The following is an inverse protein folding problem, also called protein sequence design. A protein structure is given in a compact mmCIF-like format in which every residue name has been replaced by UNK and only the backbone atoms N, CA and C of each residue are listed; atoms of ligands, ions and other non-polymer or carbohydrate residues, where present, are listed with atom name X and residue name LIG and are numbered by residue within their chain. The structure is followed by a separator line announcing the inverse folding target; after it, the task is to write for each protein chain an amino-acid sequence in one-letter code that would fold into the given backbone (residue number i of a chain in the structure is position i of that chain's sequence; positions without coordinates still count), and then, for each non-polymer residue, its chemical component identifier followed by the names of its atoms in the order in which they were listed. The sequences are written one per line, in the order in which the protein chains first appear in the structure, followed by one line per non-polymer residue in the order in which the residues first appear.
data_IF_627575171613
#
_entry.id   IF_627575171613
#
_cell.length_a   1.000
_cell.length_b   1.000
_cell.length_c   1.000
_cell.angle_alpha   90.00
_cell.angle_beta   90.00
_cell.angle_gamma   90.00
#
_symmetry.space_group_name_H-M   'P 1'
#
loop_
_entity.id
_entity.type
_entity.pdbx_description
1 polymer ?
#
# COMPACT_ATOMS: atom_id res chain seq x y z
N UNK A 1 -12.59 -5.72 17.89
CA UNK A 1 -11.46 -5.18 16.99
C UNK A 1 -9.91 -5.41 17.96
N UNK A 2 -9.37 -6.09 17.74
CA UNK A 2 -7.89 -5.67 18.57
C UNK A 2 -7.26 -5.12 18.17
N UNK A 3 -7.42 -3.80 19.30
CA UNK A 3 -6.55 -2.41 18.63
C UNK A 3 -5.01 -1.72 18.44
N UNK A 4 -4.65 -3.18 19.68
CA UNK A 4 -3.15 -3.49 19.68
C UNK A 4 -2.77 -4.35 18.18
N UNK A 5 -3.33 -5.28 17.86
CA UNK A 5 -2.78 -5.95 16.75
C UNK A 5 -3.34 -5.14 15.58
N UNK A 6 -4.17 -4.52 14.96
CA UNK A 6 -4.78 -3.73 13.92
C UNK A 6 -4.03 -1.99 13.95
N UNK A 7 -4.03 -1.70 14.76
CA UNK A 7 -3.27 -0.18 14.78
C UNK A 7 -1.83 -0.51 15.74
N UNK A 8 -1.60 -1.08 16.54
CA UNK A 8 -0.26 -0.73 17.30
C UNK A 8 1.10 -1.50 16.47
N UNK A 9 1.03 -2.67 15.62
CA UNK A 9 1.82 -2.80 14.90
C UNK A 9 1.88 -2.16 13.97
N UNK A 10 1.17 -1.14 13.17
CA UNK A 10 1.16 -0.56 12.17
C UNK A 10 2.45 1.14 12.87
N UNK A 11 2.05 1.18 13.89
CA UNK A 11 2.30 1.88 14.76
C UNK A 11 3.99 1.94 14.84
N UNK A 12 4.51 0.47 15.53
CA UNK A 12 5.16 0.79 15.75
C UNK A 12 6.51 -0.02 14.34
N UNK A 13 5.83 -0.44 13.44
CA UNK A 13 6.50 -0.09 12.17
C UNK A 13 7.08 1.65 11.63
N UNK A 14 6.08 2.11 11.22
CA UNK A 14 6.26 3.79 11.13
C UNK A 14 7.07 4.19 12.01
N UNK A 15 6.99 3.70 13.74
CA UNK A 15 8.30 4.67 14.56
C UNK A 15 9.61 3.91 14.10
N UNK A 16 9.54 2.24 13.45
CA UNK A 16 10.88 2.14 13.02
C UNK A 16 11.09 2.28 11.53
N UNK A 17 10.48 2.76 11.26
CA UNK A 17 10.67 3.48 9.75
C UNK A 17 11.42 4.79 9.75
N UNK A 18 10.66 5.56 10.49
CA UNK A 18 11.52 6.83 11.24
C UNK A 18 12.60 6.72 11.49
N UNK A 19 13.28 5.52 12.58
CA UNK A 19 14.13 4.90 13.22
C UNK A 19 14.98 4.69 11.76
N UNK A 20 14.75 4.33 11.06
CA UNK A 20 15.54 3.86 9.88
C UNK A 20 15.91 4.78 9.46
N UNK A 21 15.52 6.33 9.00
CA UNK A 21 16.01 7.30 8.15
C UNK A 21 17.81 7.19 8.72
N UNK A 22 18.13 7.67 9.76
CA UNK A 22 19.07 7.79 10.28
C UNK A 22 20.19 6.60 10.14
N UNK A 23 19.91 5.58 9.47
CA UNK A 23 20.84 4.30 9.27
C UNK A 23 21.12 4.48 7.58
N UNK A 24 21.94 3.56 7.26
CA UNK A 24 22.20 3.11 6.21
C UNK A 24 21.97 1.87 4.97
N UNK A 25 20.84 1.00 5.79
CA UNK A 25 19.51 0.41 5.35
C UNK A 25 19.25 0.39 4.21
N UNK A 26 18.60 1.33 3.88
CA UNK A 26 18.04 1.54 2.77
C UNK A 26 19.32 1.67 1.59
N UNK A 27 20.31 2.32 1.86
CA UNK A 27 21.43 2.16 0.47
C UNK A 27 22.07 1.25 0.53
N UNK A 28 22.70 0.19 2.03
CA UNK A 28 22.92 -1.04 2.03
C UNK A 28 22.34 -2.04 0.91
N UNK A 29 20.43 -2.39 0.91
CA UNK A 29 19.73 -3.32 0.65
C UNK A 29 19.97 -2.60 -0.98
N UNK A 30 19.73 -1.29 -1.72
CA UNK A 30 19.77 -0.82 -2.63
C UNK A 30 21.37 -0.99 -3.51
N UNK A 31 21.83 -1.04 -2.67
CA UNK A 31 23.85 -1.62 -3.01
C UNK A 31 23.52 -2.72 -4.03
N UNK A 32 22.50 -3.64 -3.18
CA UNK A 32 22.56 -5.37 -3.51
C UNK A 32 22.17 -5.73 -4.79
N UNK A 33 21.31 -4.75 -5.18
CA UNK A 33 20.69 -4.34 -6.83
C UNK A 33 21.26 -3.98 -7.71
N UNK A 34 22.36 -2.90 -7.07
CA UNK A 34 23.20 -1.94 -8.21
C UNK A 34 24.18 -2.91 -8.60
N UNK A 35 24.43 -3.13 -10.11
CA UNK A 35 26.00 -3.26 -10.60
C UNK A 35 27.03 -2.41 -10.93
N UNK A 36 27.95 -2.52 -10.15
CA UNK A 36 29.15 -1.56 -9.90
C UNK A 36 29.79 -1.65 -11.47
N UNK A 37 30.16 -2.69 -12.47
CA UNK A 37 30.56 -3.36 -13.32
C UNK A 37 29.95 -2.57 -14.48
N UNK A 38 28.36 -2.51 -15.00
CA UNK A 38 27.85 -2.11 -15.41
C UNK A 38 27.11 -0.97 -15.25
N UNK A 39 27.56 -0.21 -14.14
CA UNK A 39 27.28 0.98 -13.43
C UNK A 39 25.58 1.62 -13.54
N UNK A 40 24.30 -0.16 -13.21
CA UNK A 40 23.10 -0.43 -13.76
C UNK A 40 22.24 -0.95 -12.16
N UNK A 41 21.19 -0.62 -12.41
CA UNK A 41 20.52 -1.61 -11.12
C UNK A 41 20.00 -3.19 -12.31
N UNK A 42 20.03 -4.04 -11.67
CA UNK A 42 19.90 -5.91 -12.08
C UNK A 42 18.64 -5.88 -12.97
N UNK A 43 17.80 -5.26 -12.78
CA UNK A 43 16.43 -5.09 -13.26
C UNK A 43 16.26 -3.97 -13.87
N UNK A 44 17.23 -3.11 -14.31
CA UNK A 44 16.68 -1.50 -14.96
C UNK A 44 15.98 -1.78 -16.17
N UNK A 45 16.40 -3.43 -16.86
CA UNK A 45 16.18 -3.39 -18.55
C UNK A 45 14.97 -4.67 -18.73
N UNK A 46 14.73 -5.36 -17.35
CA UNK A 46 13.87 -6.71 -17.58
C UNK A 46 12.39 -6.48 -18.25
N UNK A 47 12.51 -7.08 -18.75
CA UNK A 47 10.89 -7.43 -19.36
C UNK A 47 9.86 -7.69 -18.71
N UNK A 48 10.30 -8.84 -17.79
CA UNK A 48 9.43 -8.84 -16.77
C UNK A 48 9.18 -8.36 -16.06
N UNK A 49 10.30 -7.73 -15.15
CA UNK A 49 9.51 -6.34 -14.27
C UNK A 49 8.65 -5.17 -15.09
N UNK A 50 9.56 -4.98 -16.12
CA UNK A 50 8.31 -3.47 -16.58
C UNK A 50 6.93 -3.72 -17.43
N UNK A 51 7.15 -4.88 -18.17
CA UNK A 51 5.99 -5.16 -18.81
C UNK A 51 5.16 -6.39 -18.22
N UNK A 52 5.26 -7.20 -17.42
CA UNK A 52 4.64 -7.78 -16.60
C UNK A 52 3.99 -7.69 -14.85
N UNK A 53 4.85 -7.37 -14.49
CA UNK A 53 5.03 -6.73 -12.93
C UNK A 53 4.54 -5.83 -12.85
N UNK A 54 4.89 -4.74 -13.78
CA UNK A 54 4.76 -2.98 -13.45
C UNK A 54 3.05 -2.98 -13.95
N UNK A 55 2.70 -2.70 -15.61
CA UNK A 55 2.01 -2.91 -16.72
C UNK A 55 0.76 -4.25 -16.22
N UNK A 56 0.31 -5.27 -16.26
CA UNK A 56 -0.22 -6.20 -16.54
C UNK A 56 -0.97 -6.48 -14.93
N UNK A 57 0.27 -6.48 -13.99
CA UNK A 57 -0.67 -6.77 -12.76
C UNK A 57 -1.56 -5.30 -11.92
N UNK A 58 -0.81 -4.11 -12.62
CA UNK A 58 -1.65 -2.74 -12.16
C UNK A 58 -3.20 -2.29 -13.09
N UNK A 59 -2.81 -3.40 -14.59
CA UNK A 59 -4.06 -3.15 -15.38
C UNK A 59 -5.14 -4.31 -14.35
N UNK A 60 -4.86 -5.27 -14.38
CA UNK A 60 -5.69 -6.45 -13.05
C UNK A 60 -6.33 -5.55 -12.31
N UNK A 61 -5.50 -4.85 -11.57
CA UNK A 61 -5.83 -4.33 -10.25
C UNK A 61 -6.65 -3.17 -10.81
N UNK A 62 -6.63 -2.30 -11.63
CA UNK A 62 -7.31 -1.70 -11.78
C UNK A 62 -9.25 -1.92 -12.76
N UNK A 63 -8.88 -3.19 -13.06
CA UNK A 63 -10.00 -3.94 -13.93
C UNK A 63 -11.50 -4.46 -12.11
N UNK A 64 -10.29 -4.92 -11.20
CA UNK A 64 -10.86 -5.22 -9.97
C UNK A 64 -11.62 -4.08 -9.13
N UNK A 65 -10.61 -3.04 -9.12
CA UNK A 65 -11.06 -1.81 -8.82
C UNK A 65 -12.83 -1.46 -9.83
N UNK A 66 -12.84 -1.50 -10.58
CA UNK A 66 -14.08 -1.14 -11.34
C UNK A 66 -15.33 -1.81 -11.69
N UNK A 67 -14.38 -3.63 -11.37
CA UNK A 67 -15.76 -4.34 -11.43
C UNK A 67 -15.85 -4.26 -9.61
N UNK A 68 -15.44 -4.20 -8.71
CA UNK A 68 -16.03 -3.76 -7.73
C UNK A 68 -16.82 -2.42 -7.31
N UNK A 69 -16.82 -1.42 -8.30
CA UNK A 69 -17.27 -0.07 -7.89
C UNK A 69 -18.76 -0.86 -8.71
N UNK A 70 -19.10 -1.57 -9.82
CA UNK A 70 -19.60 -1.83 -10.53
C UNK A 70 -20.71 -2.62 -9.83
N UNK A 71 -20.59 -3.78 -9.13
CA UNK A 71 -21.17 -4.73 -8.22
C UNK A 71 -21.31 -3.99 -6.92
N UNK A 72 -20.77 -2.58 -6.53
CA UNK A 72 -21.41 -1.49 -5.56
C UNK A 72 -22.64 -1.14 -6.02
N UNK A 73 -22.78 -0.54 -7.27
CA UNK A 73 -23.70 0.40 -8.14
C UNK A 73 -24.64 -0.88 -7.90
N UNK A 74 -24.29 -1.58 -8.42
CA UNK A 74 -25.43 -3.20 -8.31
C UNK A 74 -26.22 -3.10 -7.44
N UNK A 75 -25.44 -3.16 -6.20
CA UNK A 75 -26.43 -4.06 -5.09
C UNK A 75 -27.36 -2.81 -4.58
N UNK A 76 -27.44 -2.14 -5.24
CA UNK A 76 -28.62 -0.44 -4.60
C UNK A 76 -30.04 -1.47 -5.91
N UNK A 77 -29.78 -1.85 -6.93
CA UNK A 77 -30.74 -2.09 -7.49
C UNK A 77 -30.96 -4.00 -7.62
N UNK A 78 -29.82 -4.36 -7.32
CA UNK A 78 -30.21 -6.11 -7.16
C UNK A 78 -30.24 -6.76 -5.77
N UNK A 79 -31.83 -7.24 -5.48
CA UNK A 79 -32.18 -7.57 -4.57
C UNK A 79 -31.20 -8.74 -3.81
N UNK A 80 -30.41 -9.34 -4.62
CA UNK A 80 -29.63 -10.28 -4.09
C UNK A 80 -28.04 -10.06 -3.72
N UNK A 81 -27.50 -8.73 -3.48
CA UNK A 81 -26.49 -8.07 -3.27
C UNK A 81 -26.39 -7.18 -2.23
N UNK A 82 -28.25 -6.86 -1.61
CA UNK A 82 -28.82 -5.77 -0.32
C UNK A 82 -27.41 -6.10 0.39
N UNK A 83 -27.54 -7.06 1.15
CA UNK A 83 -26.89 -8.05 2.12
C UNK A 83 -25.16 -7.28 1.48
N UNK A 84 -24.91 -7.44 0.87
CA UNK A 84 -23.21 -6.92 0.71
C UNK A 84 -22.89 -5.42 0.77
N UNK A 85 -23.85 -4.92 0.35
CA UNK A 85 -23.34 -3.26 -0.31
C UNK A 85 -22.56 -2.74 1.03
N UNK A 86 -22.21 -2.76 2.59
CA UNK A 86 -21.67 -2.42 3.14
C UNK A 86 -20.48 -3.36 2.96
N UNK A 87 -19.89 -4.21 2.84
CA UNK A 87 -18.69 -4.98 2.20
C UNK A 87 -18.67 -4.34 0.88
N UNK A 88 -19.33 -3.97 0.03
CA UNK A 88 -18.54 -3.61 -1.54
C UNK A 88 -18.15 -2.15 -1.30
N UNK A 89 -19.15 -1.17 -0.05
CA UNK A 89 -18.54 -0.06 0.00
C UNK A 89 -17.48 0.05 1.40
N UNK A 90 -16.87 -0.97 1.92
CA UNK A 90 -16.02 -0.48 2.46
C UNK A 90 -14.91 -0.95 1.24
N UNK A 91 -14.87 -1.85 0.37
CA UNK A 91 -13.62 -2.46 -0.47
C UNK A 91 -13.42 -1.40 -1.51
N UNK A 92 -15.04 -0.79 -1.90
CA UNK A 92 -14.44 0.58 -2.88
C UNK A 92 -14.00 1.82 -2.42
N UNK A 93 -14.51 1.99 -0.52
CA UNK A 93 -13.63 2.75 -0.37
C UNK A 93 -12.05 3.00 0.08
N UNK A 94 -12.07 1.92 0.58
CA UNK A 94 -10.61 1.50 0.80
C UNK A 94 -9.91 1.35 -0.51
N UNK A 95 -9.99 0.53 -1.40
CA UNK A 95 -9.19 0.75 -2.72
C UNK A 95 -8.87 2.13 -3.45
N UNK A 96 -10.20 2.99 -3.44
CA UNK A 96 -10.30 4.04 -4.09
C UNK A 96 -9.02 5.09 -3.35
N UNK A 97 -9.11 5.08 -2.17
CA UNK A 97 -8.65 6.32 -1.35
C UNK A 97 -7.08 5.62 -1.09
N UNK A 98 -6.60 4.09 -1.11
CA UNK A 98 -5.46 3.71 -1.18
C UNK A 98 -4.62 4.52 -2.53
N UNK A 99 -5.49 4.38 -3.17
CA UNK A 99 -4.46 4.18 -4.72
C UNK A 99 -4.51 6.22 -4.98
N UNK A 100 -5.71 6.81 -4.40
CA UNK A 100 -5.91 7.98 -4.81
C UNK A 100 -4.80 8.53 -3.79
N UNK A 101 -4.21 8.80 -3.09
CA UNK A 101 -3.35 8.84 -1.54
C UNK A 101 -2.10 9.03 -1.96
N UNK A 102 -1.63 8.26 -2.92
CA UNK A 102 -0.17 7.88 -2.86
C UNK A 102 0.27 9.29 -4.20
N UNK A 103 0.03 9.33 -4.99
CA UNK A 103 -0.15 10.94 -5.65
C UNK A 103 0.25 11.82 -5.61
N UNK A 104 -0.50 12.35 -4.59
CA UNK A 104 -0.41 13.89 -3.94
C UNK A 104 0.92 13.77 -2.94
N UNK A 105 1.19 12.31 -2.37
CA UNK A 105 2.16 12.15 -1.24
C UNK A 105 3.37 12.92 -2.20
N UNK A 106 3.51 11.87 -3.10
CA UNK A 106 4.87 12.03 -3.88
C UNK A 106 5.30 13.21 -4.38
N UNK A 107 3.89 14.29 -4.66
CA UNK A 107 4.01 15.34 -4.88
C UNK A 107 4.46 16.63 -4.06
N UNK A 108 4.15 16.46 -3.13
CA UNK A 108 4.11 16.86 -1.88
C UNK A 108 5.59 16.57 -1.24
N UNK A 109 6.05 15.51 -1.26
CA UNK A 109 7.47 15.05 -0.30
C UNK A 109 8.54 14.95 -1.04
N UNK A 110 8.35 15.07 -2.62
CA UNK A 110 9.87 15.09 -4.07
C UNK A 110 10.83 14.49 -3.88
N UNK A 111 10.51 12.98 -2.62
CA UNK A 111 12.27 12.27 -2.43
C UNK A 111 12.25 11.87 -3.84
N UNK A 112 13.72 11.96 -4.00
CA UNK A 112 14.41 10.99 -4.98
C UNK A 112 14.34 9.58 -5.40
N UNK A 113 14.80 9.04 -6.28
CA UNK A 113 14.40 7.28 -6.92
C UNK A 113 15.55 7.13 -6.09
N UNK A 114 16.25 5.88 -5.91
CA UNK A 114 17.57 5.59 -5.98
C UNK A 114 18.14 5.56 -7.03
N UNK A 115 17.67 5.24 -8.46
CA UNK A 115 18.53 5.73 -10.04
C UNK A 115 18.53 7.02 -10.31
N UNK A 116 17.98 7.61 -9.53
CA UNK A 116 18.36 9.22 -9.67
C UNK A 116 19.71 9.76 -9.06
N UNK A 117 19.99 9.10 -7.68
CA UNK A 117 21.43 9.04 -7.34
C UNK A 117 22.62 9.67 -7.67
N UNK A 118 23.42 10.11 -7.32
CA UNK A 118 25.00 10.30 -7.77
C UNK A 118 25.49 8.81 -7.11
N UNK A 119 25.06 8.52 -6.16
CA UNK A 119 25.37 7.15 -5.75
C UNK A 119 25.19 5.73 -6.63
N UNK A 120 24.35 5.96 -6.92
CA UNK A 120 23.75 5.47 -8.90
C UNK A 120 24.36 5.46 -9.89
N UNK A 121 25.35 6.16 -10.43
CA UNK A 121 25.23 6.92 -11.33
C UNK A 121 23.84 8.07 -12.20
N UNK A 122 23.39 8.60 -11.00
CA UNK A 122 22.43 9.37 -11.31
C UNK A 122 23.00 11.20 -11.21
N UNK A 123 22.22 11.96 -11.06
CA UNK A 123 22.76 13.31 -10.71
C UNK A 123 22.08 14.04 -9.68
N UNK A 124 21.27 13.39 -8.68
CA UNK A 124 20.60 13.85 -7.86
C UNK A 124 21.29 13.51 -6.82
N UNK A 125 20.82 14.74 -5.54
CA UNK A 125 21.45 13.84 -3.94
C UNK A 125 20.39 13.44 -2.99
N UNK A 126 20.85 12.43 -2.34
CA UNK A 126 20.29 12.10 -1.70
C UNK A 126 19.66 12.99 -0.18
N UNK A 127 18.67 12.40 0.20
CA UNK A 127 17.87 13.42 1.25
C UNK A 127 16.98 12.65 1.93
N UNK A 128 16.53 12.64 3.21
CA UNK A 128 16.09 12.09 4.28
C UNK A 128 14.48 12.71 4.17
N UNK A 129 13.44 11.47 4.47
CA UNK A 129 12.33 12.05 4.27
C UNK A 129 11.96 12.93 4.57
N UNK A 130 12.79 13.31 6.09
CA UNK A 130 12.19 14.63 6.70
C UNK A 130 13.17 15.65 6.72
N UNK A 131 13.88 15.51 6.17
CA UNK A 131 15.17 16.78 5.36
C UNK A 131 14.29 17.79 4.52
N UNK A 132 14.85 18.92 4.63
CA UNK A 132 14.36 20.16 3.25
C UNK A 132 14.95 19.27 2.03
N UNK A 133 14.06 19.25 1.12
CA UNK A 133 14.87 19.05 0.04
C UNK A 133 16.20 19.83 -0.92
N UNK A 134 17.37 19.38 -1.14
CA UNK A 134 17.78 20.26 -2.17
C UNK A 134 17.27 20.83 -3.42
N UNK A 135 17.77 22.14 -3.53
CA UNK A 135 16.60 22.41 -4.88
C UNK A 135 17.27 21.39 -6.27
N UNK A 136 16.54 21.54 -7.42
CA UNK A 136 16.80 20.81 -8.13
C UNK A 136 15.78 21.18 -8.95
N UNK A 137 15.66 20.89 -10.73
CA UNK A 137 14.69 21.32 -11.49
C UNK A 137 14.17 20.22 -12.02
N UNK A 138 14.76 18.93 -11.39
CA UNK A 138 13.65 17.44 -11.77
C UNK A 138 13.61 17.01 -10.01
N UNK A 139 12.50 17.42 -9.37
CA UNK A 139 11.71 16.60 -8.25
C UNK A 139 11.44 15.24 -8.26
N UNK A 140 12.41 14.62 -7.54
CA UNK A 140 11.50 12.98 -7.61
C UNK A 140 10.12 13.24 -6.96
N UNK A 141 9.74 11.53 -7.35
CA UNK A 141 8.13 11.10 -7.26
C UNK A 141 8.40 10.11 -6.71
N UNK A 142 9.34 9.71 -5.99
CA UNK A 142 9.35 7.90 -5.36
C UNK A 142 8.88 7.57 -3.78
N UNK A 143 8.65 8.51 -2.84
CA UNK A 143 7.75 8.18 -1.70
C UNK A 143 6.33 8.45 -1.52
N UNK A 144 5.53 8.13 -1.39
CA UNK A 144 5.54 6.49 -1.05
C UNK A 144 5.74 5.69 -2.17
N UNK A 145 5.95 4.23 -2.40
CA UNK A 145 6.10 3.03 -3.11
C UNK A 145 4.85 2.79 -3.95
N UNK A 146 4.73 3.83 -5.27
CA UNK A 146 3.48 3.64 -5.71
C UNK A 146 2.88 2.37 -6.66
N UNK A 147 4.22 1.41 -7.01
CA UNK A 147 3.56 0.36 -7.58
C UNK A 147 3.28 -0.71 -6.56
N UNK A 148 3.94 -0.71 -5.61
CA UNK A 148 3.46 -1.70 -3.94
C UNK A 148 2.28 -1.11 -3.13
N UNK A 149 1.59 -0.03 -3.79
CA UNK A 149 0.18 0.31 -3.77
C UNK A 149 -0.75 -0.56 -4.42
N UNK A 150 -0.21 -1.29 -6.13
CA UNK A 150 -0.72 -1.94 -6.19
C UNK A 150 -1.16 -3.23 -5.89
N UNK A 151 -0.46 -3.80 -4.92
CA UNK A 151 -0.79 -5.05 -4.33
C UNK A 151 -1.24 -5.25 -3.02
N UNK A 152 -0.60 -3.85 -2.18
CA UNK A 152 -1.25 -3.62 -0.90
C UNK A 152 -2.04 -2.68 -0.95
N UNK A 153 -3.27 -2.37 -1.43
CA UNK A 153 -4.08 -1.89 -1.66
C UNK A 153 -5.33 -2.99 -1.57
N UNK A 154 -4.96 -3.90 -2.13
CA UNK A 154 -5.61 -5.13 -1.84
C UNK A 154 -5.98 -5.86 -0.26
N UNK A 155 -5.09 -5.14 0.52
CA UNK A 155 -5.37 -5.26 2.08
C UNK A 155 -6.99 -4.82 2.33
N UNK A 156 -8.01 -4.36 1.30
CA UNK A 156 -8.66 -3.99 1.43
C UNK A 156 -10.07 -4.72 1.41
N UNK A 157 -9.65 -5.75 0.40
CA UNK A 157 -10.51 -7.44 0.60
C UNK A 157 -10.36 -8.08 1.88
N UNK A 158 -9.11 -7.97 2.56
CA UNK A 158 -9.07 -8.59 3.80
C UNK A 158 -10.12 -7.84 4.58
N UNK A 159 -10.52 -6.32 5.10
CA UNK A 159 -10.65 -6.08 6.09
C UNK A 159 -12.24 -5.83 5.20
N UNK A 160 -12.86 -5.83 4.19
CA UNK A 160 -14.11 -5.92 3.65
C UNK A 160 -14.83 -7.93 4.12
N UNK A 161 -13.86 -8.58 3.95
CA UNK A 161 -14.10 -10.17 4.39
C UNK A 161 -14.29 -10.45 5.54
N UNK A 162 -13.19 -10.29 6.26
CA UNK A 162 -12.59 -10.36 8.10
C UNK A 162 -14.32 -11.10 8.55
N UNK A 163 -15.15 -10.45 8.61
CA UNK A 163 -16.30 -10.71 9.61
C UNK A 163 -17.32 -11.66 8.92
N UNK A 164 -17.42 -12.13 7.73
CA UNK A 164 -18.55 -12.37 7.01
C UNK A 164 -17.76 -14.20 6.39
N UNK A 165 -16.70 -13.63 5.87
CA UNK A 165 -15.51 -14.82 5.40
C UNK A 165 -14.36 -15.00 5.98
N UNK A 166 -14.03 -15.31 7.06
CA UNK A 166 -12.77 -15.17 7.81
C UNK A 166 -11.59 -15.80 7.24
N UNK A 167 -12.25 -17.46 6.69
CA UNK A 167 -11.07 -17.93 5.96
C UNK A 167 -10.75 -17.23 4.52
N UNK A 168 -11.57 -16.46 3.70
CA UNK A 168 -11.31 -15.98 2.68
C UNK A 168 -10.69 -14.34 2.99
N UNK A 169 -11.12 -13.86 3.78
CA UNK A 169 -9.99 -13.08 4.04
C UNK A 169 -8.71 -12.62 4.65
N UNK A 170 -8.02 -14.29 5.19
CA UNK A 170 -7.19 -14.48 5.59
C UNK A 170 -6.15 -14.64 4.09
N UNK A 171 -7.16 -15.43 3.14
CA UNK A 171 -5.94 -15.95 2.15
C UNK A 171 -6.34 -14.53 1.20
N UNK A 172 -7.14 -13.50 1.14
CA UNK A 172 -6.62 -12.10 0.70
C UNK A 172 -6.19 -11.22 1.10
N UNK A 173 -5.55 -11.48 2.28
CA UNK A 173 -4.73 -10.84 3.61
C UNK A 173 -3.18 -11.16 2.59
N UNK A 174 -2.79 -12.85 2.81
CA UNK A 174 -1.95 -13.63 2.05
C UNK A 174 -1.31 -12.89 0.76
N UNK A 175 -2.83 -13.08 -0.01
CA UNK A 175 -2.27 -12.72 -1.20
C UNK A 175 -1.71 -11.09 -1.61
N UNK A 176 -2.35 -10.52 -1.05
CA UNK A 176 -2.25 -8.89 -0.65
C UNK A 176 -0.86 -9.06 -0.33
N UNK A 177 -0.35 -9.32 0.27
CA UNK A 177 1.04 -9.00 0.98
C UNK A 177 2.18 -9.93 0.28
N UNK A 178 1.82 -10.87 -0.28
CA UNK A 178 2.78 -11.68 -1.58
C UNK A 178 2.98 -10.65 -2.67
N UNK A 179 1.98 -9.90 -3.19
CA UNK A 179 1.73 -9.40 -4.35
C UNK A 179 2.41 -7.96 -3.94
N UNK A 180 2.09 -7.39 -3.19
CA UNK A 180 2.98 -6.16 -2.74
C UNK A 180 4.26 -6.34 -2.49
N UNK A 181 5.20 -7.05 -2.00
CA UNK A 181 5.94 -7.65 -1.59
C UNK A 181 6.59 -8.37 -2.83
N UNK A 182 6.35 -8.29 -3.57
CA UNK A 182 6.79 -9.04 -4.91
C UNK A 182 6.73 -7.98 -5.62
N UNK A 183 5.90 -6.97 -5.86
CA UNK A 183 5.71 -5.41 -6.77
C UNK A 183 6.83 -4.37 -6.09
N UNK A 184 7.08 -4.48 -4.64
CA UNK A 184 8.11 -3.77 -4.52
C UNK A 184 9.77 -4.79 -4.38
N UNK A 185 9.88 -5.60 -4.43
CA UNK A 185 11.22 -6.17 -4.88
C UNK A 185 11.60 -5.72 -6.03
N UNK A 186 10.50 -6.08 -7.27
CA UNK A 186 11.01 -6.17 -8.10
C UNK A 186 11.29 -4.59 -8.96
N UNK A 187 11.06 -3.94 -8.22
CA UNK A 187 10.92 -2.17 -7.85
C UNK A 187 12.47 -1.66 -7.37
N UNK A 188 12.49 -2.27 -6.27
CA UNK A 188 13.77 -1.90 -5.50
C UNK A 188 15.21 -2.75 -6.91
N UNK A 189 14.98 -3.68 -6.82
CA UNK A 189 15.91 -4.30 -8.46
C UNK A 189 15.70 -3.07 -9.78
N UNK A 190 15.19 -2.69 -10.05
CA UNK A 190 14.87 -1.41 -10.62
C UNK A 190 15.46 -0.20 -10.45
N UNK A 191 16.29 -0.09 -9.39
CA UNK A 191 16.39 1.78 -8.41
C UNK A 191 15.59 2.44 -8.51
N UNK A 192 13.89 1.79 -8.67
CA UNK A 192 12.61 2.80 -8.33
C UNK A 192 12.20 2.92 -6.86
N UNK A 193 12.57 2.41 -6.20
CA UNK A 193 12.13 2.82 -4.59
C UNK A 193 13.40 2.31 -4.01
N UNK A 194 12.98 2.79 -2.71
CA UNK A 194 13.97 2.16 -1.44
C UNK A 194 12.67 1.13 -0.83
N UNK A 195 13.65 -0.02 0.33
CA UNK A 195 12.66 -0.71 1.24
C UNK A 195 11.84 0.35 1.65
N UNK A 196 12.15 1.20 2.33
CA UNK A 196 10.90 2.24 3.26
C UNK A 196 9.91 2.74 2.65
N UNK A 197 10.27 3.25 1.17
CA UNK A 197 9.00 3.53 0.17
C UNK A 197 7.91 2.48 0.68
N UNK A 198 8.77 1.00 0.11
CA UNK A 198 7.51 -0.17 -0.06
C UNK A 198 6.95 0.15 1.16
N UNK A 199 7.85 -0.16 2.49
CA UNK A 199 7.05 -0.44 3.69
C UNK A 199 5.41 0.61 3.80
N UNK A 200 6.26 1.68 4.15
CA UNK A 200 5.33 3.22 4.39
C UNK A 200 3.75 2.70 3.46
N UNK A 201 4.10 2.34 2.23
CA UNK A 201 2.92 2.36 1.28
C UNK A 201 1.92 0.87 1.91
N UNK A 202 2.85 -0.32 2.63
CA UNK A 202 2.35 -0.96 3.22
C UNK A 202 1.23 -0.96 4.07
N UNK A 203 1.89 0.26 4.91
CA UNK A 203 0.98 0.80 6.76
C UNK A 203 0.23 1.43 5.98
N UNK A 204 0.38 2.41 5.03
CA UNK A 204 -0.91 3.37 4.43
C UNK A 204 -1.83 2.65 3.74
N UNK A 205 -1.84 1.54 3.19
CA UNK A 205 -2.67 0.91 2.91
C UNK A 205 -3.65 0.27 4.12
N UNK A 206 -3.14 -0.32 4.77
CA UNK A 206 -3.51 -1.24 5.62
C UNK A 206 -4.13 -0.23 6.82
N UNK A 207 -3.78 1.22 6.94
CA UNK A 207 -4.18 2.24 7.51
C UNK A 207 -5.47 2.73 7.19
N UNK A 208 -5.68 3.04 5.65
CA UNK A 208 -6.84 3.24 4.82
C UNK A 208 -8.00 2.39 5.18
N UNK A 209 -7.45 0.73 4.87
CA UNK A 209 -8.53 -0.39 5.05
C UNK A 209 -8.74 -0.36 6.26
N UNK A 210 -8.23 -0.55 7.61
CA UNK A 210 -8.88 -0.12 8.68
C UNK A 210 -9.85 1.11 8.96
N UNK A 211 -9.87 1.96 8.69
CA UNK A 211 -10.12 3.23 8.76
C UNK A 211 -11.78 2.89 7.96
N UNK A 212 -11.46 2.66 6.67
CA UNK A 212 -12.79 2.16 5.71
C UNK A 212 -13.70 0.90 6.66
N UNK A 213 -12.99 -0.02 7.31
CA UNK A 213 -13.81 -0.82 7.66
C UNK A 213 -14.60 -0.31 9.29
N UNK A 214 -13.57 0.15 9.85
CA UNK A 214 -14.51 1.06 11.13
C UNK A 214 -15.45 2.02 10.84
N UNK A 215 -15.02 2.71 9.48
CA UNK A 215 -16.67 3.77 9.33
C UNK A 215 -17.46 2.89 9.13
N UNK A 216 -17.31 1.96 7.96
CA UNK A 216 -18.46 1.51 6.96
C UNK A 216 -18.82 0.43 7.80
N UNK A 217 -18.26 -0.43 8.55
CA UNK A 217 -18.61 -1.72 8.82
C UNK A 217 -18.58 -1.79 10.42
N UNK A 218 -17.66 -1.48 11.35
CA UNK A 218 -17.81 -1.78 12.39
C UNK A 218 -18.62 -0.64 13.49
N UNK A 219 -18.33 0.33 13.19
CA UNK A 219 -19.41 1.49 13.83
C UNK A 219 -20.69 0.95 13.95
N UNK A 220 -21.46 0.92 12.86
CA UNK A 220 -22.94 0.67 12.37
C UNK A 220 -22.81 -1.07 13.17
N UNK A 221 -21.95 -2.04 13.53
CA UNK A 221 -22.45 -3.26 13.90
C UNK A 221 -22.53 -3.17 15.59
N UNK A 222 -21.38 -1.77 15.81
CA UNK A 222 -21.63 -1.52 17.61
C UNK A 222 -22.82 -0.68 17.77
N UNK A 223 -23.67 0.19 16.44
CA UNK A 223 -24.78 0.36 16.83
C UNK A 223 -26.15 -0.35 17.08
N UNK A 224 -25.50 -1.62 16.43
CA UNK A 224 -27.15 -2.50 16.20
C UNK A 224 -27.19 -3.76 17.09
N UNK A 225 -25.88 -3.40 18.03
CA UNK A 225 -26.36 -4.68 19.33
C UNK A 225 -27.12 -4.21 20.33
N UNK A 226 -28.14 -5.02 20.73
CA UNK A 226 -28.96 -4.73 21.75
C UNK A 226 -28.46 -4.32 23.02
N UNK A 227 -28.66 -2.89 23.56
CA UNK A 227 -27.83 -2.87 25.18
C UNK A 227 -28.27 -4.42 25.81
N UNK A 228 -26.78 -4.66 26.40
CA UNK A 228 -26.44 -6.06 27.07
C UNK A 228 -27.53 -5.30 28.67
N UNK A 229 -28.61 -6.44 28.93
CA UNK A 229 -29.58 -6.35 29.78
C UNK A 229 -29.19 -6.59 30.84
N UNK A 230 -29.05 -5.75 31.91
CA UNK A 230 -28.44 -5.72 33.39
C UNK A 230 -28.51 -7.15 33.81
N UNK A 231 -27.56 -7.48 34.35
CA UNK A 231 -26.83 -8.25 34.86
C UNK A 231 -28.31 -8.52 36.29
N UNK A 232 -29.14 -9.38 36.15
CA UNK A 232 -29.88 -9.66 37.53
C UNK A 232 -29.24 -9.80 38.50
N UNK A 233 -29.25 -9.25 39.82
CA UNK A 233 -28.56 -9.63 41.18
C UNK A 233 -28.76 -10.86 41.96
#
# INVERSE_FOLDING_TARGET
LNLWLYLGIPMAIMLGLVALEWTSVDMDIANLFFDIATGQFIGRHSYLLENILHDRVKQGVIVLGVLALAVFAASFLVKGLYSWRRELGCLVLALGVSTAFVTPLKKLTQVQCPWSLTQFGGSETYSKLLEPRPATDKPGLCWPGGHATTGFCLFALFFALRDRKPRLARVAFAAALIAGTVLSVGRMMQGAHFLSHNVWTAVFCWLIGLGAYYLVLYRKRAADRPAAEPNPA
#
